data_IF_158718283463
#
_entry.id   IF_158718283463
#
_cell.length_a   1.000
_cell.length_b   1.000
_cell.length_c   1.000
_cell.angle_alpha   90.00
_cell.angle_beta   90.00
_cell.angle_gamma   90.00
#
_symmetry.space_group_name_H-M   'P 1'
#
loop_
_entity.id
_entity.type
_entity.pdbx_description
1 polymer ?
#
# COMPACT_ATOMS: atom_id res chain seq x y z
N UNK A 1 25.72 -50.10 37.89
CA UNK A 1 25.11 -48.79 37.83
C UNK A 1 25.91 -48.00 38.51
N UNK A 2 26.61 -47.50 36.99
CA UNK A 2 27.16 -46.19 36.64
C UNK A 2 26.89 -45.38 36.47
N UNK A 3 27.43 -44.58 38.03
CA UNK A 3 26.01 -43.19 37.70
C UNK A 3 27.00 -42.59 36.51
N UNK A 4 26.80 -41.09 36.00
CA UNK A 4 27.22 -40.23 35.53
C UNK A 4 27.55 -39.15 36.05
N UNK A 5 28.17 -38.23 36.10
CA UNK A 5 28.39 -36.86 36.80
C UNK A 5 27.39 -36.12 35.59
N UNK A 6 26.34 -34.92 35.96
CA UNK A 6 25.62 -33.98 35.00
C UNK A 6 26.83 -32.92 34.79
N UNK A 7 26.80 -32.89 33.29
CA UNK A 7 27.55 -31.91 32.96
C UNK A 7 26.56 -30.44 33.12
N UNK A 8 26.68 -29.64 33.81
CA UNK A 8 26.21 -27.91 33.47
C UNK A 8 26.48 -27.86 32.26
N UNK A 9 25.60 -27.91 31.27
CA UNK A 9 25.64 -27.11 30.05
C UNK A 9 25.56 -25.64 29.70
N UNK A 10 27.21 -24.92 29.81
CA UNK A 10 27.26 -23.58 30.07
C UNK A 10 25.95 -23.30 28.98
N UNK A 11 25.83 -22.22 28.54
CA UNK A 11 24.73 -21.02 28.39
C UNK A 11 25.55 -20.21 27.80
N UNK A 12 25.36 -20.35 26.37
CA UNK A 12 26.05 -19.01 25.82
C UNK A 12 25.93 -17.74 26.49
N UNK A 13 26.72 -17.43 27.14
CA UNK A 13 26.15 -15.44 27.63
C UNK A 13 26.41 -14.53 26.19
N UNK A 14 25.17 -13.63 27.03
CA UNK A 14 24.80 -12.51 26.26
C UNK A 14 26.25 -11.62 26.63
N UNK A 15 26.75 -11.28 25.55
CA UNK A 15 27.59 -10.34 25.78
C UNK A 15 28.36 -9.88 24.05
N UNK A 16 28.09 -9.63 23.28
CA UNK A 16 28.02 -8.88 22.17
C UNK A 16 26.90 -8.43 21.48
N UNK A 17 26.90 -6.77 21.96
CA UNK A 17 25.96 -5.68 21.13
C UNK A 17 26.44 -5.25 19.84
N UNK A 18 25.82 -4.46 19.33
CA UNK A 18 25.87 -4.03 18.11
C UNK A 18 27.34 -3.66 18.09
N UNK A 19 28.56 -3.33 18.68
CA UNK A 19 30.08 -3.19 18.32
C UNK A 19 30.70 -4.53 18.22
N UNK A 20 29.97 -5.69 18.13
CA UNK A 20 30.59 -7.25 17.68
C UNK A 20 30.57 -7.35 16.16
N UNK A 21 29.54 -6.55 15.35
CA UNK A 21 28.72 -6.75 14.65
C UNK A 21 29.02 -5.29 13.02
N UNK A 22 29.17 -4.26 14.22
CA UNK A 22 29.76 -3.16 13.47
C UNK A 22 30.68 -2.87 13.33
N UNK A 23 31.60 -2.33 12.26
CA UNK A 23 32.60 -2.10 11.71
C UNK A 23 33.53 -1.62 13.01
N UNK A 24 34.79 -2.38 13.18
CA UNK A 24 36.13 -1.60 13.89
C UNK A 24 36.26 -0.23 13.62
N UNK A 25 35.75 0.02 12.69
CA UNK A 25 36.04 1.50 11.47
C UNK A 25 35.08 2.63 11.89
N UNK A 26 35.91 3.69 11.14
CA UNK A 26 35.09 4.61 10.50
C UNK A 26 33.62 4.53 9.93
N UNK A 27 32.88 5.17 9.82
CA UNK A 27 31.11 5.59 9.20
C UNK A 27 31.73 6.56 7.98
N UNK A 28 30.82 6.63 7.31
CA UNK A 28 31.07 7.62 6.33
C UNK A 28 29.62 8.94 5.84
N UNK A 29 30.04 9.83 6.56
CA UNK A 29 28.84 11.10 6.07
C UNK A 29 28.52 11.30 4.35
N UNK A 30 26.98 11.95 4.36
CA UNK A 30 26.76 11.74 3.13
C UNK A 30 27.40 13.04 2.31
N UNK A 31 28.81 13.63 2.97
CA UNK A 31 29.60 14.56 2.56
C UNK A 31 30.80 13.68 1.98
N UNK A 32 31.01 12.48 2.27
CA UNK A 32 31.98 11.76 1.83
C UNK A 32 33.20 11.36 3.36
N UNK A 33 32.89 12.11 4.21
CA UNK A 33 33.85 12.17 5.52
C UNK A 33 33.80 11.34 6.34
N UNK A 34 34.94 10.65 6.75
CA UNK A 34 34.50 9.74 7.88
C UNK A 34 34.13 10.50 8.78
N UNK A 35 32.89 9.38 9.88
CA UNK A 35 32.61 9.66 11.27
C UNK A 35 32.80 9.20 12.17
N UNK A 36 33.09 9.48 13.73
CA UNK A 36 33.27 8.36 14.56
C UNK A 36 32.00 7.47 14.89
N UNK A 37 32.24 6.65 15.44
CA UNK A 37 31.35 5.70 16.22
C UNK A 37 30.03 5.89 17.79
N UNK A 38 31.60 6.87 18.60
CA UNK A 38 30.91 7.78 19.94
C UNK A 38 29.86 8.42 20.05
N UNK A 39 29.36 8.84 18.51
CA UNK A 39 28.46 9.61 18.52
C UNK A 39 26.74 8.94 18.58
N UNK A 40 26.84 7.54 18.54
CA UNK A 40 25.93 6.50 19.04
C UNK A 40 25.63 5.96 20.07
N UNK A 41 26.65 6.14 20.92
CA UNK A 41 26.22 6.10 22.36
C UNK A 41 24.89 6.15 23.19
N UNK A 42 24.40 5.46 23.90
CA UNK A 42 22.49 5.94 24.57
C UNK A 42 21.56 5.74 23.08
N UNK A 43 21.96 5.98 21.96
CA UNK A 43 20.57 6.28 20.83
C UNK A 43 20.03 4.85 20.12
N UNK A 44 18.95 4.95 19.94
CA UNK A 44 18.49 4.01 19.63
C UNK A 44 19.06 3.63 18.00
N UNK A 45 19.25 2.48 17.38
CA UNK A 45 19.92 2.50 16.05
C UNK A 45 19.10 1.97 15.21
N UNK A 46 18.70 2.75 14.03
CA UNK A 46 18.04 2.20 12.92
C UNK A 46 19.10 1.73 12.09
N UNK A 47 19.29 0.53 11.50
CA UNK A 47 19.88 -0.17 10.41
C UNK A 47 18.97 -0.25 8.78
N UNK A 48 19.39 0.64 8.06
CA UNK A 48 18.74 0.85 6.73
C UNK A 48 19.39 0.22 5.59
N UNK A 49 18.45 -0.56 5.25
CA UNK A 49 19.24 -1.39 4.23
C UNK A 49 18.61 -1.13 2.89
N UNK A 50 18.98 -0.74 1.93
CA UNK A 50 18.57 -0.52 0.39
C UNK A 50 19.47 -0.12 -0.75
N UNK A 51 19.40 0.11 -2.17
CA UNK A 51 19.68 0.42 -3.09
C UNK A 51 19.55 1.39 -4.12
N UNK A 52 20.03 1.75 -5.01
CA UNK A 52 19.52 3.24 -5.68
C UNK A 52 18.70 2.59 -6.55
N UNK A 53 18.40 1.24 -7.20
CA UNK A 53 18.10 0.67 -8.57
C UNK A 53 16.68 0.46 -8.31
N UNK A 54 16.21 0.21 -7.06
CA UNK A 54 15.23 -0.39 -6.37
C UNK A 54 14.21 0.26 -5.78
N UNK A 55 12.76 0.56 -7.08
CA UNK A 55 11.58 1.49 -6.42
C UNK A 55 11.56 1.88 -5.62
N UNK A 56 11.16 0.22 -4.64
CA UNK A 56 10.19 0.88 -3.38
C UNK A 56 11.31 1.39 -2.19
N UNK A 57 13.06 1.54 -2.73
CA UNK A 57 13.75 2.23 -1.67
C UNK A 57 13.82 3.63 -1.94
N UNK A 58 13.64 3.97 -3.08
CA UNK A 58 13.35 5.31 -3.75
C UNK A 58 11.91 6.02 -3.26
N UNK A 59 10.78 5.09 -3.09
CA UNK A 59 9.39 5.87 -2.15
C UNK A 59 9.85 5.70 -0.68
N UNK A 60 9.96 4.57 -0.05
CA UNK A 60 10.21 4.71 1.34
C UNK A 60 11.74 6.09 2.19
N UNK A 61 12.83 5.67 1.43
CA UNK A 61 13.41 6.75 1.85
C UNK A 61 13.12 7.92 2.53
N UNK A 62 12.76 8.84 1.44
CA UNK A 62 11.72 10.26 2.01
C UNK A 62 10.92 10.33 3.05
N UNK A 63 10.52 8.86 3.33
CA UNK A 63 9.73 9.30 4.13
C UNK A 63 10.70 8.70 5.82
N UNK A 64 11.04 7.79 5.54
CA UNK A 64 12.44 7.39 6.50
C UNK A 64 13.46 9.19 6.96
N UNK A 65 13.03 9.78 6.12
CA UNK A 65 14.13 11.01 6.50
C UNK A 65 13.33 11.68 7.14
N UNK A 66 11.65 12.06 6.34
CA UNK A 66 11.03 13.31 7.39
C UNK A 66 10.93 12.20 8.74
N UNK A 67 10.66 11.69 8.87
CA UNK A 67 10.51 10.89 10.35
C UNK A 67 11.88 11.25 10.83
N UNK A 68 13.28 11.09 10.56
CA UNK A 68 14.31 11.23 11.33
C UNK A 68 14.73 12.40 11.20
N UNK A 69 13.90 13.26 10.73
CA UNK A 69 14.27 14.82 11.08
C UNK A 69 13.62 15.48 12.18
N UNK A 70 12.10 14.91 12.16
CA UNK A 70 11.38 15.04 13.54
C UNK A 70 11.90 14.63 14.86
N UNK A 71 12.38 13.30 14.47
CA UNK A 71 13.02 13.07 15.89
C UNK A 71 14.27 13.33 16.27
N UNK A 72 15.03 13.89 15.88
CA UNK A 72 16.21 15.07 16.03
C UNK A 72 15.70 15.98 16.22
N UNK A 73 14.80 16.89 15.94
CA UNK A 73 14.52 18.02 16.03
C UNK A 73 13.94 18.05 17.29
N UNK A 74 13.39 17.15 18.40
CA UNK A 74 12.93 16.92 19.72
C UNK A 74 14.09 15.86 20.12
N UNK A 75 15.27 15.55 19.70
CA UNK A 75 16.06 15.06 20.83
C UNK A 75 15.82 13.69 21.08
N UNK A 76 14.91 12.83 20.35
CA UNK A 76 14.38 11.71 21.05
C UNK A 76 15.95 10.67 20.73
N UNK A 77 17.03 10.61 20.70
CA UNK A 77 18.00 9.87 20.48
C UNK A 77 17.69 8.64 19.56
N UNK A 78 17.52 8.95 18.39
CA UNK A 78 17.65 8.11 17.31
C UNK A 78 18.78 8.52 16.14
N UNK A 79 19.31 7.03 15.67
CA UNK A 79 20.10 7.40 14.63
C UNK A 79 20.32 6.24 13.28
N UNK A 80 20.24 6.59 11.94
CA UNK A 80 20.21 5.68 11.29
C UNK A 80 21.36 5.45 10.60
N UNK A 81 21.77 4.29 10.46
CA UNK A 81 22.89 3.91 9.55
C UNK A 81 22.54 3.29 8.52
N UNK A 82 23.23 3.99 7.41
CA UNK A 82 22.42 2.92 5.71
C UNK A 82 24.13 1.97 5.45
N UNK A 83 23.41 0.82 4.72
CA UNK A 83 23.91 -0.46 4.66
C UNK A 83 23.62 -0.87 3.03
N UNK A 84 24.42 -0.13 2.39
CA UNK A 84 23.96 -0.12 0.81
C UNK A 84 24.32 -1.74 0.30
N UNK A 85 22.88 -2.00 -0.89
CA UNK A 85 23.18 -2.96 -1.58
C UNK A 85 23.24 -2.76 -2.94
N UNK A 86 23.97 -1.82 -3.41
CA UNK A 86 24.49 -1.14 -4.29
C UNK A 86 25.50 -2.32 -4.85
N UNK A 87 25.46 -2.37 -6.34
CA UNK A 87 26.71 -3.55 -6.92
C UNK A 87 27.73 -2.51 -6.88
N UNK A 88 27.77 -0.87 -7.12
CA UNK A 88 28.75 -0.11 -7.59
C UNK A 88 28.65 1.35 -6.91
N UNK A 89 30.27 1.98 -6.55
CA UNK A 89 30.24 2.79 -5.53
C UNK A 89 29.23 4.19 -6.03
N UNK A 90 29.65 4.69 -7.77
CA UNK A 90 28.47 5.83 -8.23
C UNK A 90 27.12 5.76 -7.98
N UNK A 91 26.44 4.63 -7.80
CA UNK A 91 25.42 4.50 -7.80
C UNK A 91 25.07 4.36 -5.83
N UNK A 92 25.94 3.71 -5.49
CA UNK A 92 26.01 4.20 -4.07
C UNK A 92 26.04 6.07 -3.17
N UNK A 93 26.93 6.45 -3.92
CA UNK A 93 27.60 7.96 -3.67
C UNK A 93 26.02 8.71 -3.86
N UNK A 94 25.77 8.29 -5.18
CA UNK A 94 24.87 9.62 -5.50
C UNK A 94 22.83 8.61 -4.86
N UNK A 95 22.64 7.83 -4.42
CA UNK A 95 21.55 7.21 -3.44
C UNK A 95 21.58 8.32 -1.92
N UNK A 96 23.09 8.13 -1.34
CA UNK A 96 23.52 8.48 -0.06
C UNK A 96 23.69 10.02 0.40
N UNK A 97 24.03 10.44 -1.21
CA UNK A 97 24.09 12.05 -0.85
C UNK A 97 22.65 12.79 -0.49
N UNK A 98 21.61 11.97 -0.91
CA UNK A 98 20.52 12.41 -0.77
C UNK A 98 19.32 12.15 0.71
N UNK A 99 20.64 11.66 1.42
CA UNK A 99 20.52 11.19 2.35
C UNK A 99 20.79 11.39 3.42
N UNK A 100 20.17 12.00 5.18
CA UNK A 100 20.69 12.60 6.21
C UNK A 100 21.30 12.08 7.26
N UNK A 101 21.91 10.90 7.22
CA UNK A 101 22.60 9.78 8.11
C UNK A 101 23.69 9.10 7.52
N UNK A 102 24.59 9.07 8.04
CA UNK A 102 26.01 8.34 8.10
C UNK A 102 25.47 7.01 7.34
N UNK A 103 26.45 6.55 6.62
CA UNK A 103 26.93 4.89 5.93
C UNK A 103 27.95 3.89 6.87
N UNK A 104 27.66 2.32 6.15
CA UNK A 104 28.59 1.86 6.21
C UNK A 104 29.72 2.41 4.81
N UNK A 105 31.00 2.04 5.36
CA UNK A 105 32.10 2.28 3.63
C UNK A 105 31.76 1.17 2.78
N UNK A 106 31.16 1.78 1.51
CA UNK A 106 31.20 1.00 0.45
C UNK A 106 31.72 -0.49 0.27
N UNK A 107 33.64 -0.18 0.36
CA UNK A 107 34.57 -1.08 0.40
C UNK A 107 34.45 -2.39 1.70
N UNK A 108 33.58 -1.92 2.37
CA UNK A 108 34.01 -2.86 3.69
C UNK A 108 32.54 -4.05 3.36
N UNK A 109 32.54 -4.38 2.69
CA UNK A 109 32.21 -5.80 1.78
C UNK A 109 31.92 -6.66 3.13
N UNK A 110 33.04 -6.73 3.90
CA UNK A 110 32.73 -7.99 5.39
C UNK A 110 31.26 -7.63 6.15
N UNK A 111 31.69 -6.16 5.97
CA UNK A 111 30.81 -5.71 7.79
C UNK A 111 29.17 -5.68 7.22
N UNK A 112 29.09 -5.30 5.68
CA UNK A 112 27.89 -5.68 5.39
C UNK A 112 27.30 -7.07 5.11
N UNK A 113 28.05 -7.92 4.75
CA UNK A 113 27.75 -9.34 4.39
C UNK A 113 27.01 -9.49 6.01
N UNK A 114 28.11 -9.31 6.84
CA UNK A 114 27.86 -9.51 8.19
C UNK A 114 26.53 -9.23 8.90
N UNK A 115 26.20 -7.63 8.93
CA UNK A 115 25.17 -6.91 9.08
C UNK A 115 23.62 -7.69 8.26
N UNK A 116 23.61 -8.10 6.90
CA UNK A 116 22.84 -9.23 6.46
C UNK A 116 22.32 -10.11 6.96
N UNK A 117 23.78 -11.17 7.36
CA UNK A 117 23.56 -12.42 7.63
C UNK A 117 22.84 -12.29 9.09
N UNK A 118 23.27 -11.43 9.84
CA UNK A 118 22.65 -11.20 11.21
C UNK A 118 21.50 -10.94 11.42
N UNK A 119 21.03 -9.84 10.87
CA UNK A 119 19.54 -9.68 10.49
C UNK A 119 19.00 -10.34 9.45
N UNK A 120 19.09 -11.28 9.20
CA UNK A 120 18.26 -12.16 8.42
C UNK A 120 17.98 -11.08 7.38
N UNK A 121 18.49 -10.33 6.53
CA UNK A 121 17.97 -9.34 5.01
C UNK A 121 17.70 -10.13 4.17
N UNK A 122 16.41 -10.76 4.33
CA UNK A 122 16.38 -11.16 2.85
C UNK A 122 15.53 -10.70 1.56
N UNK A 123 15.65 -9.00 1.73
CA UNK A 123 15.07 -7.86 0.68
C UNK A 123 15.21 -6.91 1.19
N UNK A 124 15.14 -5.89 0.27
CA UNK A 124 14.71 -4.13 0.46
C UNK A 124 13.70 -3.41 0.19
N UNK A 125 13.15 -2.39 0.70
CA UNK A 125 14.17 -1.95 1.83
C UNK A 125 14.04 -2.80 3.14
N UNK A 126 14.44 -2.56 4.15
CA UNK A 126 14.66 -3.26 5.26
C UNK A 126 15.60 -2.07 6.45
N UNK A 127 14.32 -2.11 7.27
CA UNK A 127 14.98 -1.02 8.54
C UNK A 127 14.88 -1.76 9.91
N UNK A 128 15.60 -2.12 10.40
CA UNK A 128 15.90 -2.87 11.33
C UNK A 128 16.82 -2.00 12.86
N UNK A 129 15.43 -1.99 13.85
CA UNK A 129 15.84 -1.08 14.73
C UNK A 129 16.13 -1.99 16.09
N UNK A 130 17.33 -1.37 16.61
CA UNK A 130 18.13 -2.00 17.99
C UNK A 130 18.09 -0.86 19.11
N UNK A 131 17.71 -1.34 19.93
CA UNK A 131 18.03 -0.75 21.52
C UNK A 131 19.18 0.36 22.05
N UNK A 132 19.26 1.14 22.78
CA UNK A 132 20.49 1.77 22.90
C UNK A 132 21.76 0.94 23.49
N UNK A 133 22.95 0.87 22.17
CA UNK A 133 24.11 0.23 22.51
C UNK A 133 23.87 -1.07 21.75
N UNK A 134 22.69 -0.71 20.88
CA UNK A 134 22.55 -1.87 19.89
C UNK A 134 22.59 -3.57 20.61
N UNK A 135 22.80 -3.94 21.76
CA UNK A 135 22.36 -4.92 22.28
C UNK A 135 21.19 -6.07 22.02
N UNK A 136 19.81 -5.70 21.43
CA UNK A 136 18.96 -6.03 21.21
C UNK A 136 18.18 -5.14 19.99
N UNK A 137 17.65 -6.59 19.15
CA UNK A 137 16.53 -6.33 18.61
C UNK A 137 15.34 -5.36 19.05
N UNK A 138 14.73 -4.21 18.79
CA UNK A 138 13.50 -3.61 19.18
C UNK A 138 12.28 -4.16 18.28
N UNK A 139 13.04 -3.98 17.02
CA UNK A 139 11.84 -4.37 15.81
C UNK A 139 12.72 -4.53 14.60
N UNK A 140 12.57 -5.97 14.02
CA UNK A 140 13.02 -6.72 12.93
C UNK A 140 13.28 -5.87 11.74
N UNK A 141 12.02 -4.94 11.52
CA UNK A 141 11.55 -4.41 10.73
C UNK A 141 10.10 -3.40 10.65
N UNK A 142 10.88 -2.04 10.28
CA UNK A 142 10.19 -1.18 10.64
C UNK A 142 9.50 -0.08 9.74
N UNK A 143 9.77 -0.90 8.28
CA UNK A 143 9.69 0.09 6.98
C UNK A 143 7.47 0.33 7.22
N UNK A 144 7.01 -0.71 7.19
CA UNK A 144 5.83 -0.21 7.68
C UNK A 144 5.21 1.01 8.44
N UNK A 145 5.76 0.22 9.70
CA UNK A 145 6.01 1.57 10.85
C UNK A 145 5.90 2.72 10.72
N UNK A 146 7.17 3.31 10.04
CA UNK A 146 7.56 4.31 9.46
C UNK A 146 6.52 4.86 8.03
N UNK A 147 6.35 4.09 7.59
CA UNK A 147 5.59 4.67 6.12
C UNK A 147 3.94 4.68 7.19
N UNK A 148 3.65 3.82 7.98
CA UNK A 148 2.07 4.29 8.49
C UNK A 148 2.02 5.34 9.78
N UNK A 149 3.22 4.98 10.30
CA UNK A 149 2.62 5.97 11.54
C UNK A 149 3.68 7.22 11.76
N UNK A 150 5.01 7.34 10.56
CA UNK A 150 6.10 8.07 10.77
C UNK A 150 6.89 8.42 12.29
N UNK A 151 7.29 9.59 12.54
CA UNK A 151 8.09 9.55 14.23
C UNK A 151 7.37 8.91 15.42
N UNK A 152 5.86 8.94 15.52
CA UNK A 152 5.26 8.54 16.37
C UNK A 152 5.05 7.02 16.76
N UNK A 153 5.73 6.50 15.42
CA UNK A 153 6.33 4.76 15.89
C UNK A 153 7.19 4.54 16.77
N UNK A 154 8.21 5.94 17.02
CA UNK A 154 9.29 5.50 17.92
C UNK A 154 8.42 5.79 19.18
N UNK A 155 9.80 4.55 20.12
CA UNK A 155 10.95 3.68 20.08
C UNK A 155 10.62 2.95 19.06
N UNK A 156 9.30 2.42 18.20
CA UNK A 156 9.61 1.20 17.53
C UNK A 156 8.88 -0.22 18.33
N UNK A 157 8.70 0.21 19.53
CA UNK A 157 8.22 -1.18 20.73
C UNK A 157 7.45 -1.62 20.18
N UNK A 158 7.01 -3.14 20.41
CA UNK A 158 5.72 -3.94 20.08
C UNK A 158 4.94 -3.34 20.96
N UNK A 159 4.94 -2.54 22.45
CA UNK A 159 3.87 -1.67 23.07
C UNK A 159 3.29 -0.63 22.41
N UNK A 160 4.39 0.12 21.82
CA UNK A 160 4.37 1.54 21.35
C UNK A 160 3.41 1.38 20.04
N UNK A 161 3.79 -0.02 19.35
CA UNK A 161 3.02 -0.29 18.29
C UNK A 161 1.60 -0.56 18.59
N UNK A 162 1.36 -1.37 19.38
CA UNK A 162 -0.04 -1.92 20.18
C UNK A 162 -1.20 -0.48 20.22
N UNK A 163 0.11 0.80 20.72
CA UNK A 163 -0.98 1.50 21.10
C UNK A 163 -1.84 2.49 20.42
N UNK A 164 -0.45 2.60 19.54
CA UNK A 164 -0.65 3.42 18.07
C UNK A 164 -2.07 2.33 17.35
N UNK A 165 -1.90 0.80 17.56
CA UNK A 165 -3.17 0.00 16.51
C UNK A 165 -4.32 0.38 17.09
N UNK A 166 -4.07 0.39 18.72
CA UNK A 166 -5.49 0.45 19.67
C UNK A 166 -6.05 2.07 19.52
N UNK A 167 -5.34 3.40 19.13
CA UNK A 167 -5.86 4.94 18.90
C UNK A 167 -6.26 4.47 17.50
N UNK A 168 -5.84 4.07 16.65
CA UNK A 168 -6.29 4.19 15.19
C UNK A 168 -7.79 3.27 15.57
N UNK A 169 -8.12 1.68 16.14
CA UNK A 169 -8.65 0.98 15.90
C UNK A 169 -10.13 2.37 16.55
N UNK A 170 -10.06 2.42 17.91
CA UNK A 170 -10.68 3.90 18.53
C UNK A 170 -11.11 4.75 17.69
N UNK A 171 -10.18 5.26 16.89
CA UNK A 171 -11.11 5.87 15.65
C UNK A 171 -11.91 5.72 14.57
N UNK A 172 -11.18 4.51 14.37
CA UNK A 172 -12.56 3.42 13.31
C UNK A 172 -13.87 3.19 14.26
N UNK A 173 -13.49 2.99 15.82
CA UNK A 173 -14.90 2.32 16.07
C UNK A 173 -15.79 3.73 16.63
N UNK A 174 -15.12 4.58 16.27
CA UNK A 174 -16.36 6.07 16.80
C UNK A 174 -16.35 6.25 15.44
N UNK A 175 -16.11 6.34 14.33
CA UNK A 175 -16.33 6.87 13.04
C UNK A 175 -17.74 7.31 12.71
N UNK A 176 -17.80 8.32 12.26
CA UNK A 176 -19.38 8.43 12.12
C UNK A 176 -18.99 9.03 10.62
N UNK A 177 -20.03 9.52 9.75
CA UNK A 177 -19.94 10.33 8.46
C UNK A 177 -19.81 11.40 8.77
N UNK A 178 -20.67 12.27 9.33
CA UNK A 178 -20.10 13.78 9.93
C UNK A 178 -18.72 14.13 10.72
N UNK A 179 -17.96 13.10 11.68
CA UNK A 179 -17.00 12.90 12.10
C UNK A 179 -15.74 13.04 10.93
N UNK A 180 -16.41 12.33 9.80
CA UNK A 180 -15.39 12.24 8.94
C UNK A 180 -14.82 13.61 7.87
N UNK A 181 -15.92 14.48 7.97
CA UNK A 181 -16.03 15.61 7.20
C UNK A 181 -15.72 16.87 7.90
N UNK A 182 -14.30 17.73 7.69
CA UNK A 182 -14.22 18.72 8.72
C UNK A 182 -15.35 20.14 7.76
N UNK A 183 -15.80 19.73 7.04
CA UNK A 183 -17.25 21.12 6.74
C UNK A 183 -18.67 20.46 7.08
N UNK A 184 -19.58 21.15 6.62
CA UNK A 184 -20.95 21.10 7.22
C UNK A 184 -21.64 20.48 5.63
N UNK A 185 -21.09 20.80 4.39
CA UNK A 185 -21.92 20.41 3.27
C UNK A 185 -20.85 19.86 2.43
N UNK A 186 -21.61 19.47 1.46
CA UNK A 186 -20.76 19.58 -0.04
C UNK A 186 -21.49 20.01 -1.19
N UNK A 187 -21.35 20.21 -2.52
CA UNK A 187 -21.99 20.74 -3.46
C UNK A 187 -22.10 20.04 -4.29
N UNK A 188 -23.17 20.24 -4.67
CA UNK A 188 -24.28 19.28 -5.74
C UNK A 188 -25.11 20.30 -6.91
N UNK A 189 -24.49 20.34 -8.56
CA UNK A 189 -25.35 21.17 -8.95
C UNK A 189 -25.87 22.39 -8.92
N UNK A 190 -24.83 23.07 -8.22
CA UNK A 190 -25.66 24.55 -7.60
C UNK A 190 -25.86 24.38 -6.44
N UNK A 191 -26.14 23.58 -5.85
CA UNK A 191 -26.66 23.99 -4.28
C UNK A 191 -25.65 23.34 -3.18
N UNK A 192 -25.80 23.95 -2.16
CA UNK A 192 -25.03 22.64 -0.95
C UNK A 192 -26.00 22.22 -0.26
N UNK A 193 -25.49 21.24 -0.40
CA UNK A 193 -26.20 19.72 0.86
C UNK A 193 -25.18 19.47 1.74
N UNK A 194 -25.83 19.07 3.02
CA UNK A 194 -25.81 19.36 4.49
C UNK A 194 -25.25 17.66 4.32
N UNK A 195 -24.06 17.47 4.95
CA UNK A 195 -23.22 15.76 5.14
C UNK A 195 -24.49 15.48 6.01
N UNK A 196 -25.43 15.70 6.71
CA UNK A 196 -26.11 14.65 8.02
C UNK A 196 -27.60 14.55 6.95
N UNK A 197 -27.69 15.17 5.26
CA UNK A 197 -28.57 14.52 4.63
C UNK A 197 -27.90 13.14 3.77
N UNK A 198 -26.95 13.06 4.03
CA UNK A 198 -25.95 11.79 3.67
C UNK A 198 -25.81 10.42 4.54
N UNK A 199 -26.41 10.59 5.48
CA UNK A 199 -26.44 9.79 6.67
C UNK A 199 -27.09 9.00 6.79
N UNK A 200 -27.26 7.52 6.74
CA UNK A 200 -28.07 6.29 6.61
C UNK A 200 -27.83 5.54 4.79
N UNK A 201 -27.13 6.87 4.07
CA UNK A 201 -26.49 6.15 2.92
C UNK A 201 -25.62 5.45 2.45
N UNK A 202 -24.81 4.69 1.70
CA UNK A 202 -23.49 3.99 1.15
C UNK A 202 -23.28 5.38 0.78
N UNK A 203 -22.03 5.79 1.35
CA UNK A 203 -21.05 7.04 0.51
C UNK A 203 -19.93 6.59 -0.07
N UNK A 204 -19.42 7.14 -1.24
CA UNK A 204 -18.37 6.44 -2.06
C UNK A 204 -17.93 7.86 -1.74
N UNK A 205 -15.92 7.82 -1.32
CA UNK A 205 -15.21 9.23 -1.37
C UNK A 205 -14.47 8.55 -2.50
N UNK A 206 -14.66 9.59 -3.65
CA UNK A 206 -14.03 9.41 -4.57
C UNK A 206 -12.75 10.72 -4.82
N UNK A 207 -11.64 10.15 -4.81
CA UNK A 207 -9.95 10.64 -4.48
C UNK A 207 -10.01 10.79 -6.10
N UNK A 208 -9.41 12.26 -6.80
CA UNK A 208 -9.17 12.04 -8.26
C UNK A 208 -9.04 13.65 -8.82
N UNK A 209 -8.28 13.73 -9.75
CA UNK A 209 -8.15 15.01 -10.16
C UNK A 209 -8.22 15.09 -11.58
N UNK A 210 -8.28 16.34 -12.09
CA UNK A 210 -8.01 16.80 -13.15
C UNK A 210 -6.74 16.41 -14.20
N UNK A 211 -6.81 16.10 -15.35
CA UNK A 211 -5.53 15.73 -16.18
C UNK A 211 -4.75 14.28 -15.67
N UNK A 212 -5.50 13.56 -14.80
CA UNK A 212 -4.60 12.61 -14.32
C UNK A 212 -5.39 11.33 -15.41
N UNK A 213 -4.13 10.76 -15.69
CA UNK A 213 -4.49 9.70 -17.34
C UNK A 213 -5.46 8.09 -16.20
N UNK A 214 -5.17 7.89 -15.32
CA UNK A 214 -5.20 6.63 -15.12
C UNK A 214 -7.20 7.33 -14.16
N UNK A 215 -6.92 8.36 -13.77
CA UNK A 215 -8.59 9.01 -13.06
C UNK A 215 -9.54 9.18 -14.44
N UNK A 216 -9.18 9.83 -15.86
CA UNK A 216 -10.29 9.89 -16.45
C UNK A 216 -10.85 8.30 -16.93
N UNK A 217 -9.60 7.28 -17.09
CA UNK A 217 -10.63 6.03 -17.16
C UNK A 217 -11.58 5.87 -16.11
N UNK A 218 -11.20 5.77 -15.02
CA UNK A 218 -12.13 5.50 -13.96
C UNK A 218 -13.14 6.07 -13.76
N UNK A 219 -12.98 7.29 -13.89
CA UNK A 219 -14.50 8.26 -13.74
C UNK A 219 -15.56 7.77 -14.38
N UNK A 220 -15.50 7.70 -16.03
CA UNK A 220 -16.26 7.31 -16.78
C UNK A 220 -16.91 5.91 -16.51
N UNK A 221 -15.95 4.92 -16.09
CA UNK A 221 -16.66 3.42 -15.29
C UNK A 221 -17.42 3.98 -14.23
N UNK A 222 -17.09 4.69 -13.22
CA UNK A 222 -17.94 5.28 -12.03
C UNK A 222 -19.12 5.68 -11.98
N UNK A 223 -18.77 6.81 -13.28
CA UNK A 223 -20.43 7.15 -13.70
C UNK A 223 -21.49 6.38 -14.24
N UNK A 224 -21.01 5.37 -15.36
CA UNK A 224 -21.60 4.25 -15.60
C UNK A 224 -22.47 3.54 -14.00
N UNK A 225 -21.67 3.26 -13.36
CA UNK A 225 -22.25 2.63 -12.23
C UNK A 225 -23.10 3.30 -10.71
N UNK A 226 -22.91 4.62 -11.28
CA UNK A 226 -23.60 5.72 -10.27
C UNK A 226 -25.15 5.72 -11.03
N UNK A 227 -24.73 5.89 -12.12
CA UNK A 227 -26.10 5.96 -12.97
C UNK A 227 -27.20 4.86 -12.39
N UNK A 228 -26.61 3.39 -12.85
CA UNK A 228 -27.04 2.56 -12.67
C UNK A 228 -27.64 1.97 -11.45
N UNK A 229 -27.02 2.69 -10.57
CA UNK A 229 -27.17 2.68 -8.65
C UNK A 229 -28.31 3.42 -7.94
N UNK A 230 -28.13 4.89 -8.96
CA UNK A 230 -29.08 5.67 -8.76
C UNK A 230 -30.53 5.39 -9.15
N UNK A 231 -30.43 4.60 -9.93
CA UNK A 231 -31.85 4.19 -10.67
C UNK A 231 -32.44 3.41 -9.93
N UNK A 232 -31.38 2.18 -9.16
CA UNK A 232 -31.88 1.35 -8.01
C UNK A 232 -31.95 1.45 -6.60
N UNK A 233 -31.28 1.89 -6.08
CA UNK A 233 -30.91 2.33 -4.63
C UNK A 233 -31.30 4.53 -4.75
N UNK A 234 -31.73 4.63 -3.79
CA UNK A 234 -31.54 5.81 -3.14
C UNK A 234 -31.18 6.18 -2.09
N UNK A 235 -30.32 5.10 -2.37
CA UNK A 235 -29.51 4.88 -0.40
C UNK A 235 -27.78 5.05 -1.26
N UNK A 236 -27.33 5.42 -2.46
CA UNK A 236 -25.98 5.26 -2.74
C UNK A 236 -25.44 6.67 -3.41
N UNK A 237 -24.46 7.78 -2.64
CA UNK A 237 -23.88 8.55 -3.23
C UNK A 237 -22.46 8.62 -3.43
N UNK A 238 -21.83 9.62 -4.17
CA UNK A 238 -20.85 9.43 -4.40
C UNK A 238 -20.49 11.13 -3.77
N UNK A 239 -19.57 11.54 -2.81
CA UNK A 239 -18.80 12.95 -3.16
C UNK A 239 -17.18 12.80 -3.53
N UNK A 240 -17.19 13.28 -4.30
CA UNK A 240 -15.68 13.95 -5.38
C UNK A 240 -14.90 14.80 -4.14
N UNK A 241 -13.56 14.02 -3.62
CA UNK A 241 -12.32 14.52 -2.78
C UNK A 241 -11.31 15.26 -4.09
N UNK A 242 -11.72 16.81 -4.03
CA UNK A 242 -10.35 16.89 -4.87
C UNK A 242 -9.02 16.75 -4.16
N UNK A 243 -8.03 16.46 -5.42
CA UNK A 243 -6.45 16.21 -5.39
C UNK A 243 -5.97 17.34 -6.48
N UNK A 244 -6.94 18.13 -7.18
CA UNK A 244 -6.38 19.05 -7.97
C UNK A 244 -5.58 20.06 -7.25
N UNK A 245 -4.45 20.27 -8.23
CA UNK A 245 -3.52 21.14 -7.34
C UNK A 245 -4.50 22.96 -7.15
N UNK A 246 -5.09 23.18 -8.41
CA UNK A 246 -5.47 24.64 -8.47
C UNK A 246 -6.77 24.24 -8.88
N UNK A 247 -7.53 25.68 -8.84
CA UNK A 247 -9.34 25.30 -8.66
C UNK A 247 -10.12 25.11 -10.26
N UNK A 248 -9.25 25.43 -11.10
CA UNK A 248 -9.62 25.25 -12.48
C UNK A 248 -9.77 23.89 -13.02
N UNK A 249 -8.86 23.20 -12.35
CA UNK A 249 -8.77 21.80 -12.59
C UNK A 249 -9.94 21.17 -12.03
N UNK A 250 -9.99 21.23 -10.44
CA UNK A 250 -11.44 21.44 -9.87
C UNK A 250 -12.83 21.57 -10.36
N UNK A 251 -13.13 22.61 -11.02
CA UNK A 251 -13.87 23.43 -11.77
C UNK A 251 -14.96 22.34 -12.56
N UNK A 252 -13.50 22.12 -13.64
CA UNK A 252 -13.19 21.22 -14.63
C UNK A 252 -13.67 19.79 -14.43
N UNK A 253 -13.17 18.97 -13.05
CA UNK A 253 -13.11 17.48 -12.51
C UNK A 253 -14.94 17.51 -12.29
N UNK A 254 -14.97 18.61 -11.84
CA UNK A 254 -16.77 18.43 -11.42
C UNK A 254 -17.73 18.70 -12.49
N UNK A 255 -17.55 19.43 -13.16
CA UNK A 255 -18.55 19.77 -14.39
C UNK A 255 -18.65 18.40 -15.26
N UNK A 256 -17.88 17.66 -15.58
CA UNK A 256 -18.08 16.25 -15.73
C UNK A 256 -18.97 15.28 -15.06
N UNK A 257 -18.66 15.53 -13.88
CA UNK A 257 -19.53 14.39 -12.68
C UNK A 257 -20.89 14.64 -12.52
N UNK A 258 -21.61 13.58 -12.36
CA UNK A 258 -22.75 13.42 -11.91
C UNK A 258 -23.27 13.71 -10.50
N UNK A 259 -22.03 13.66 -9.46
CA UNK A 259 -22.14 13.08 -8.15
C UNK A 259 -21.82 14.73 -7.25
N UNK A 260 -21.92 14.31 -5.95
CA UNK A 260 -21.39 15.55 -4.68
C UNK A 260 -20.16 15.70 -4.99
N UNK A 261 -19.68 16.73 -4.77
CA UNK A 261 -18.25 17.59 -4.39
C UNK A 261 -17.73 17.89 -2.82
N UNK A 262 -16.92 18.13 -2.47
CA UNK A 262 -16.46 18.64 -1.28
C UNK A 262 -16.09 20.23 -2.16
N UNK A 263 -15.93 21.44 -0.96
CA UNK A 263 -16.07 23.01 -1.44
C UNK A 263 -14.60 22.66 -1.78
N UNK A 264 -13.75 23.43 -2.84
CA UNK A 264 -12.59 23.75 -3.32
C UNK A 264 -12.24 24.58 -1.85
N UNK A 265 -10.83 24.02 -1.68
CA UNK A 265 -10.06 24.77 -0.60
C UNK A 265 -8.87 24.86 -1.05
N UNK A 266 -8.60 26.29 -1.16
CA UNK A 266 -7.22 26.43 -2.37
C UNK A 266 -5.92 25.78 -1.36
N UNK A 267 -6.11 26.13 0.00
CA UNK A 267 -4.90 25.04 1.03
C UNK A 267 -5.18 23.30 0.58
N UNK A 268 -6.15 23.24 0.29
CA UNK A 268 -6.72 21.96 0.24
C UNK A 268 -6.56 20.67 1.67
N UNK A 269 -7.16 21.85 2.67
CA UNK A 269 -6.94 21.00 3.99
C UNK A 269 -7.90 20.09 4.24
N UNK A 270 -9.10 20.58 3.80
CA UNK A 270 -9.85 19.31 3.91
C UNK A 270 -9.72 18.14 2.99
N UNK A 271 -9.63 17.86 2.28
CA UNK A 271 -9.25 16.85 1.07
C UNK A 271 -7.65 16.08 1.69
N UNK A 272 -7.21 17.04 2.31
CA UNK A 272 -5.80 16.09 3.04
C UNK A 272 -5.75 15.80 3.87
N UNK A 273 -6.91 15.79 4.53
CA UNK A 273 -7.43 15.28 5.83
C UNK A 273 -8.07 14.22 5.89
N UNK A 274 -8.68 13.70 5.20
CA UNK A 274 -9.01 12.75 4.58
C UNK A 274 -8.92 11.53 3.49
N UNK A 275 -8.00 12.16 2.97
CA UNK A 275 -6.35 11.72 2.05
C UNK A 275 -5.38 10.70 3.14
N UNK A 276 -5.38 11.57 4.29
CA UNK A 276 -4.59 11.07 5.23
C UNK A 276 -5.00 10.15 6.55
N UNK A 277 -6.52 10.58 6.72
CA UNK A 277 -7.32 9.37 7.56
C UNK A 277 -7.68 7.92 6.58
N UNK A 278 -7.78 8.03 5.82
CA UNK A 278 -7.81 6.53 4.65
C UNK A 278 -6.23 6.43 4.31
N UNK A 279 -5.44 7.11 4.27
CA UNK A 279 -3.92 6.55 3.75
C UNK A 279 -4.06 6.53 2.37
N UNK A 280 -4.84 7.21 1.65
CA UNK A 280 -4.51 7.50 -0.01
C UNK A 280 -3.04 7.50 -0.25
N UNK A 281 -2.32 7.24 -0.90
CA UNK A 281 -1.39 7.49 -1.54
C UNK A 281 -0.93 7.36 -2.76
N UNK A 282 -2.37 7.13 -3.56
CA UNK A 282 -2.46 7.05 -5.31
C UNK A 282 -4.22 7.80 -5.21
N UNK A 283 -4.20 7.95 -6.75
CA UNK A 283 -4.95 8.42 -7.67
C UNK A 283 -5.55 7.95 -9.08
N UNK A 284 -6.71 7.27 -9.16
CA UNK A 284 -8.25 7.65 -8.22
C UNK A 284 -7.71 6.71 -6.97
N UNK A 285 -8.90 6.73 -6.08
CA UNK A 285 -9.22 5.84 -5.15
C UNK A 285 -10.66 6.30 -4.93
N UNK A 286 -11.15 5.09 -4.65
CA UNK A 286 -12.56 5.18 -4.03
C UNK A 286 -12.79 4.11 -2.53
N UNK A 287 -13.12 5.17 -1.49
CA UNK A 287 -13.24 4.19 -0.19
C UNK A 287 -14.98 4.52 0.00
N UNK A 288 -15.47 3.92 0.66
CA UNK A 288 -16.60 2.90 0.74
C UNK A 288 -17.32 3.45 2.12
N UNK A 289 -18.14 3.75 2.46
CA UNK A 289 -18.78 4.19 3.90
C UNK A 289 -20.08 3.92 3.59
N UNK A 290 -20.79 3.10 4.65
CA UNK A 290 -21.63 2.54 4.61
C UNK A 290 -22.57 3.20 5.10
N UNK A 291 -24.28 2.79 5.28
CA UNK A 291 -25.24 4.03 6.20
C UNK A 291 -25.04 4.07 7.44
N UNK A 292 -24.18 3.40 8.33
CA UNK A 292 -24.11 3.36 10.09
C UNK A 292 -22.96 4.24 9.72
N UNK A 293 -21.90 5.18 8.72
CA UNK A 293 -20.97 6.44 8.80
C UNK A 293 -19.73 5.53 8.99
N UNK A 294 -19.58 4.05 8.71
CA UNK A 294 -18.07 2.83 9.31
C UNK A 294 -17.83 2.83 7.82
N UNK A 295 -16.50 2.68 7.66
CA UNK A 295 -15.66 2.30 6.80
C UNK A 295 -16.05 1.08 6.04
N UNK A 296 -16.59 0.74 4.76
CA UNK A 296 -16.93 -0.63 4.22
C UNK A 296 -15.56 -1.16 3.53
N UNK A 297 -14.88 -0.29 3.27
CA UNK A 297 -13.99 -0.68 2.43
C UNK A 297 -13.03 0.41 1.68
N UNK A 298 -11.30 0.44 1.59
CA UNK A 298 -10.68 1.15 0.98
C UNK A 298 -10.87 0.96 -0.28
N UNK A 299 -10.68 -0.48 -1.05
CA UNK A 299 -10.65 -0.80 -2.01
C UNK A 299 -11.67 -0.89 -3.02
N UNK A 300 -12.54 0.68 -3.14
CA UNK A 300 -14.04 -0.26 -3.84
C UNK A 300 -13.96 0.41 -5.30
N UNK A 301 -12.55 1.34 -5.86
CA UNK A 301 -11.90 0.89 -7.06
C UNK A 301 -11.66 -0.60 -7.53
N UNK A 302 -11.04 -0.95 -6.97
CA UNK A 302 -10.74 -2.67 -7.08
C UNK A 302 -12.01 -3.06 -7.39
N UNK A 303 -13.11 -3.16 -6.31
CA UNK A 303 -14.29 -4.05 -6.31
C UNK A 303 -15.33 -3.17 -7.73
N UNK A 304 -15.01 -2.31 -8.45
CA UNK A 304 -15.88 -1.41 -9.02
C UNK A 304 -15.07 -1.76 -10.48
N UNK A 305 -13.65 -2.43 -10.53
CA UNK A 305 -12.91 -2.73 -11.71
C UNK A 305 -13.46 -4.37 -11.94
N UNK A 306 -13.72 -5.30 -11.06
CA UNK A 306 -14.03 -6.33 -10.88
C UNK A 306 -15.23 -6.87 -10.96
N UNK A 307 -16.00 -6.11 -10.38
CA UNK A 307 -17.34 -6.71 -10.11
C UNK A 307 -18.65 -5.48 -10.37
N UNK A 308 -17.82 -4.59 -11.08
CA UNK A 308 -19.00 -3.01 -11.41
C UNK A 308 -19.81 -2.73 -10.86
N UNK A 309 -21.17 -3.04 -11.11
CA UNK A 309 -22.50 -2.39 -10.22
C UNK A 309 -22.74 -3.63 -9.18
N UNK A 310 -22.53 -5.03 -9.17
CA UNK A 310 -22.61 -6.10 -8.67
C UNK A 310 -21.78 -5.82 -7.08
N UNK A 311 -20.28 -5.19 -7.48
CA UNK A 311 -19.89 -5.17 -6.15
C UNK A 311 -20.37 -4.50 -4.86
N UNK A 312 -22.10 -3.76 -5.27
CA UNK A 312 -22.57 -3.29 -4.34
C UNK A 312 -23.31 -4.01 -3.02
N UNK A 313 -23.56 -3.78 -2.16
CA UNK A 313 -23.29 -2.74 -1.42
C UNK A 313 -21.53 -2.59 -0.89
N UNK A 314 -20.76 -3.40 -1.54
CA UNK A 314 -19.01 -3.33 -1.08
C UNK A 314 -18.48 -4.06 0.20
N UNK A 315 -20.00 -4.76 0.85
CA UNK A 315 -19.13 -5.55 1.66
C UNK A 315 -18.66 -6.60 1.55
N UNK A 316 -17.94 -7.11 2.79
CA UNK A 316 -17.36 -8.20 2.84
C UNK A 316 -17.88 -9.46 2.38
N UNK A 317 -19.33 -9.33 3.05
CA UNK A 317 -20.00 -10.98 2.95
C UNK A 317 -20.82 -10.71 1.69
N UNK A 318 -20.90 -9.49 0.31
CA UNK A 318 -21.16 -9.30 -0.61
C UNK A 318 -19.90 -9.76 -1.41
N UNK A 319 -18.94 -9.32 -0.93
CA UNK A 319 -17.99 -10.09 -2.53
C UNK A 319 -17.91 -11.60 -2.02
N UNK A 320 -17.57 -12.39 -0.93
CA UNK A 320 -17.64 -13.64 -0.73
C UNK A 320 -18.69 -14.37 -1.29
N UNK A 321 -19.71 -13.33 -1.52
CA UNK A 321 -20.56 -14.21 -2.02
C UNK A 321 -20.72 -14.32 -3.61
N UNK A 322 -19.98 -12.85 -4.27
CA UNK A 322 -19.51 -12.73 -5.82
C UNK A 322 -18.59 -13.79 -5.95
N UNK A 323 -17.59 -14.03 -5.13
CA UNK A 323 -16.46 -14.48 -5.10
C UNK A 323 -16.78 -16.55 -5.11
N UNK A 324 -17.69 -16.92 -4.51
CA UNK A 324 -18.66 -18.21 -4.54
C UNK A 324 -19.20 -18.02 -5.67
N UNK A 325 -20.02 -17.65 -6.16
CA UNK A 325 -20.50 -17.54 -7.38
C UNK A 325 -19.71 -17.92 -8.62
N UNK A 326 -18.32 -17.19 -8.55
CA UNK A 326 -17.47 -16.98 -9.43
C UNK A 326 -16.95 -18.72 -9.20
N UNK A 327 -16.33 -18.87 -8.26
CA UNK A 327 -15.91 -20.67 -7.81
C UNK A 327 -16.43 -21.55 -8.50
N UNK A 328 -17.83 -21.24 -8.10
CA UNK A 328 -19.17 -22.30 -8.71
C UNK A 328 -18.84 -22.59 -10.01
N UNK A 329 -19.14 -21.03 -10.74
CA UNK A 329 -18.93 -21.47 -12.24
C UNK A 329 -17.94 -21.72 -12.60
N UNK A 330 -16.68 -21.62 -12.21
CA UNK A 330 -15.26 -21.70 -12.68
C UNK A 330 -15.47 -23.66 -12.95
N UNK A 331 -16.09 -24.26 -11.66
CA UNK A 331 -16.31 -25.59 -11.99
C UNK A 331 -17.05 -26.54 -13.43
N UNK A 332 -17.49 -25.34 -13.86
CA UNK A 332 -18.03 -25.88 -15.61
C UNK A 332 -17.45 -25.56 -16.43
N UNK A 333 -15.97 -25.02 -15.90
CA UNK A 333 -15.30 -25.04 -17.50
C UNK A 333 -14.44 -25.73 -17.27
N UNK A 334 -13.32 -26.33 -18.59
CA UNK A 334 -12.46 -27.72 -18.61
C UNK A 334 -10.97 -26.71 -17.95
N UNK A 335 -10.40 -27.61 -17.49
CA UNK A 335 -9.58 -27.59 -16.83
C UNK A 335 -8.12 -27.10 -17.61
N UNK A 336 -8.17 -27.08 -18.50
CA UNK A 336 -7.32 -26.43 -19.70
C UNK A 336 -8.33 -26.67 -21.17
N UNK A 337 -7.66 -25.54 -22.04
CA UNK A 337 -7.71 -25.91 -23.46
C UNK A 337 -6.85 -25.34 -24.17
N UNK A 338 -7.42 -25.42 -25.43
CA UNK A 338 -6.41 -24.62 -26.60
C UNK A 338 -7.18 -23.46 -27.41
N UNK A 339 -6.74 -22.55 -27.45
CA UNK A 339 -6.74 -21.03 -27.47
C UNK A 339 -6.63 -20.83 -29.10
N UNK A 340 -7.70 -20.28 -30.05
CA UNK A 340 -7.34 -19.93 -31.47
C UNK A 340 -6.28 -19.11 -31.32
N UNK A 341 -6.62 -17.89 -30.62
CA UNK A 341 -5.17 -16.44 -30.61
C UNK A 341 -4.10 -17.23 -29.74
N UNK A 342 -3.88 -18.34 -29.44
CA UNK A 342 -2.31 -18.25 -28.52
C UNK A 342 -2.00 -20.21 -28.84
N UNK A 343 -0.88 -20.38 -29.45
CA UNK A 343 -0.30 -21.34 -29.41
C UNK A 343 -0.29 -22.46 -28.12
N UNK A 344 -0.05 -22.21 -27.06
CA UNK A 344 0.70 -23.09 -26.02
C UNK A 344 -1.22 -23.78 -24.93
N UNK A 345 -1.15 -24.41 -24.42
CA UNK A 345 -2.29 -25.25 -23.92
C UNK A 345 -2.34 -24.22 -22.46
N UNK A 346 -3.38 -23.24 -22.34
CA UNK A 346 -3.97 -23.02 -21.24
C UNK A 346 -4.73 -23.40 -19.95
N UNK A 347 -4.05 -23.31 -18.72
CA UNK A 347 -4.70 -24.18 -17.74
C UNK A 347 -5.33 -23.30 -16.71
N UNK A 348 -6.16 -23.74 -16.18
CA UNK A 348 -7.26 -22.64 -15.11
C UNK A 348 -6.52 -22.17 -14.31
N UNK A 349 -6.64 -20.98 -13.51
CA UNK A 349 -5.54 -20.88 -12.28
C UNK A 349 -6.77 -19.73 -11.50
N UNK A 350 -7.03 -20.04 -10.28
CA UNK A 350 -7.38 -19.15 -9.10
C UNK A 350 -6.49 -18.13 -9.13
N UNK A 351 -7.15 -16.90 -7.95
CA UNK A 351 -6.59 -16.26 -7.51
C UNK A 351 -4.96 -16.72 -6.18
N UNK A 352 -5.66 -17.72 -6.08
CA UNK A 352 -4.61 -18.60 -4.84
C UNK A 352 -3.07 -19.13 -6.16
N UNK A 353 -3.22 -19.71 -6.62
CA UNK A 353 -2.82 -20.27 -7.86
C UNK A 353 -2.21 -19.62 -8.97
N UNK A 354 -2.46 -18.68 -8.98
CA UNK A 354 -1.59 -17.69 -10.27
C UNK A 354 -2.84 -16.46 -11.14
N UNK A 355 -4.00 -16.44 -10.39
CA UNK A 355 -4.87 -15.47 -11.40
C UNK A 355 -5.24 -14.58 -10.51
N UNK A 356 -3.92 -12.84 -10.24
CA UNK A 356 -4.09 -12.20 -9.45
C UNK A 356 -5.01 -11.33 -10.65
N UNK A 357 -4.73 -9.88 -10.28
CA UNK A 357 -5.61 -8.85 -11.78
C UNK A 357 -4.53 -9.14 -12.69
N UNK A 358 -5.26 -9.28 -13.98
CA UNK A 358 -5.02 -9.41 -15.27
C UNK A 358 -5.41 -8.38 -16.02
N UNK A 359 -4.81 -8.61 -17.61
CA UNK A 359 -5.82 -7.93 -18.55
C UNK A 359 -5.65 -8.99 -19.28
N UNK A 360 -6.94 -9.02 -19.74
CA UNK A 360 -7.67 -10.46 -20.92
C UNK A 360 -6.75 -10.39 -22.06
N UNK A 361 -6.20 -11.04 -22.78
CA UNK A 361 -5.25 -10.95 -23.84
C UNK A 361 -6.49 -11.06 -25.04
N UNK A 362 -7.58 -11.75 -25.05
CA UNK A 362 -8.59 -11.95 -25.90
C UNK A 362 -9.56 -10.32 -26.07
N UNK A 363 -10.04 -9.76 -24.92
CA UNK A 363 -10.95 -8.77 -24.74
C UNK A 363 -10.21 -7.42 -24.39
N UNK A 364 -9.27 -7.20 -24.07
CA UNK A 364 -8.51 -6.27 -23.33
C UNK A 364 -9.32 -5.54 -22.83
N UNK A 365 -10.31 -6.77 -21.60
CA UNK A 365 -10.88 -6.15 -20.66
C UNK A 365 -10.07 -6.84 -19.08
N UNK A 366 -10.39 -5.88 -18.16
CA UNK A 366 -9.15 -6.38 -16.58
C UNK A 366 -10.30 -7.63 -16.53
N UNK A 367 -9.58 -8.86 -15.65
CA UNK A 367 -9.68 -9.46 -15.10
C UNK A 367 -9.20 -9.84 -13.81
N UNK A 368 -9.94 -10.83 -12.78
CA UNK A 368 -9.29 -11.30 -11.71
C UNK A 368 -10.32 -12.72 -10.90
N UNK A 369 -9.13 -13.05 -10.12
CA UNK A 369 -9.10 -13.96 -9.89
C UNK A 369 -9.62 -15.69 -10.81
N UNK A 370 -10.39 -15.72 -11.57
CA UNK A 370 -10.14 -17.06 -12.02
C UNK A 370 -9.92 -16.50 -13.81
N UNK A 371 -8.87 -17.45 -14.45
CA UNK A 371 -8.47 -17.27 -15.64
C UNK A 371 -8.00 -18.36 -16.26
N UNK A 372 -8.03 -18.81 -17.87
CA UNK A 372 -7.25 -19.33 -18.22
C UNK A 372 -5.60 -18.99 -18.69
N UNK A 373 -4.54 -19.59 -18.05
CA UNK A 373 -3.50 -18.56 -18.24
C UNK A 373 -2.27 -19.88 -19.06
N UNK A 374 -1.62 -19.33 -19.80
CA UNK A 374 -0.67 -19.92 -20.22
C UNK A 374 0.69 -19.80 -18.93
N UNK A 375 1.11 -21.21 -18.46
CA UNK A 375 2.05 -20.88 -17.67
C UNK A 375 3.61 -20.52 -18.53
N UNK A 376 4.08 -21.17 -19.34
CA UNK A 376 4.84 -20.92 -20.32
C UNK A 376 5.40 -19.60 -20.82
N UNK A 377 4.23 -18.81 -20.87
CA UNK A 377 4.30 -17.39 -21.46
C UNK A 377 3.43 -15.90 -20.69
N UNK A 378 3.22 -16.56 -19.93
CA UNK A 378 2.34 -15.48 -18.98
C UNK A 378 0.84 -15.04 -19.68
N UNK A 379 0.11 -15.83 -20.74
CA UNK A 379 -1.15 -15.25 -21.53
C UNK A 379 -2.05 -15.73 -21.19
N UNK A 380 -2.54 -14.89 -20.41
CA UNK A 380 -4.12 -14.65 -19.42
C UNK A 380 -5.64 -14.00 -20.18
N UNK A 381 -6.71 -15.00 -20.10
CA UNK A 381 -7.81 -14.43 -20.90
C UNK A 381 -8.85 -15.16 -20.06
N UNK A 382 -9.83 -14.26 -19.74
CA UNK A 382 -11.31 -14.94 -18.66
C UNK A 382 -11.77 -15.88 -19.51
N UNK A 383 -11.77 -16.60 -18.33
CA UNK A 383 -12.86 -18.12 -18.27
C UNK A 383 -13.62 -17.98 -19.70
N UNK A 384 -14.60 -16.87 -19.75
CA UNK A 384 -15.86 -16.28 -20.94
C UNK A 384 -14.80 -16.79 -22.41
N UNK A 385 -14.08 -15.89 -21.99
CA UNK A 385 -13.09 -15.65 -23.43
C UNK A 385 -12.70 -17.02 -24.01
N UNK A 386 -12.53 -17.87 -23.48
CA UNK A 386 -12.13 -19.52 -23.70
C UNK A 386 -13.32 -20.27 -24.50
N UNK A 387 -14.11 -20.11 -23.92
CA UNK A 387 -15.67 -20.95 -24.82
C UNK A 387 -15.41 -20.41 -26.14
N UNK A 388 -15.30 -21.77 -27.55
CA UNK A 388 -15.80 -21.15 -28.80
C UNK A 388 -16.70 -20.52 -29.24
N UNK A 389 -16.55 -19.60 -30.34
CA UNK A 389 -17.69 -19.10 -30.44
C UNK A 389 -18.39 -20.37 -31.42
N UNK A 390 -18.98 -21.12 -31.03
CA UNK A 390 -19.75 -21.53 -31.93
C UNK A 390 -21.34 -21.09 -31.64
N UNK A 391 -21.76 -20.45 -32.73
CA UNK A 391 -22.81 -19.73 -32.69
C UNK A 391 -22.99 -18.28 -33.73
N UNK A 392 -22.66 -18.32 -34.90
CA UNK A 392 -23.07 -17.39 -35.96
C UNK A 392 -24.11 -18.31 -36.99
N UNK A 393 -25.02 -18.07 -36.70
CA UNK A 393 -26.45 -18.43 -37.48
C UNK A 393 -25.93 -18.43 -39.17
N UNK A 394 -26.36 -19.70 -39.61
CA UNK A 394 -26.18 -19.92 -40.78
C UNK A 394 -28.19 -19.73 -41.50
N UNK A 395 -27.90 -18.88 -42.29
CA UNK A 395 -29.39 -19.04 -43.32
C UNK A 395 -30.42 -18.14 -43.00
N UNK A 396 -30.91 -17.36 -43.21
CA UNK A 396 -32.34 -16.66 -44.28
C UNK A 396 -32.13 -15.58 -45.41
N UNK A 397 -32.32 -16.11 -46.67
CA UNK A 397 -32.59 -15.49 -47.58
C UNK A 397 -33.88 -14.95 -47.71
#
# INVERSE_FOLDING_TARGET
MVGDPEMEEAVPGSGGGIRSVLPLGSLISPSGTEVQLPELEGKIIGLYFAANWHPKCEAFTPALAAAYHQLKARGAGFEVLFVSCDEDRPSFERFHRGMPWPAVPFGDLRCKKSLSEAFQVEGIPRLVVLAPGGSEVICSDAVELVHRYGDPAFPFTPARVAELEADEQSKFASQTLEKLFSVSYVNGSNQQVPISSLVGKTVGLYFSAHRCAPCVKFTARLAAIYGTLKGKAEEFEIVYVPMDKEEEGYLRSCGDMPWLALPYDADGASSRALARYFDVREIPTLVVIGPDGKTVTREGRNLVNLYFDMAFPFTDEQIRLLQELEDEDAKGYAPSLRHTGHRHELSIVSGKSGGGPYICCECDEQGSGWAYQCIACGYEIHLRCGRDVEGGSAGAG
#
